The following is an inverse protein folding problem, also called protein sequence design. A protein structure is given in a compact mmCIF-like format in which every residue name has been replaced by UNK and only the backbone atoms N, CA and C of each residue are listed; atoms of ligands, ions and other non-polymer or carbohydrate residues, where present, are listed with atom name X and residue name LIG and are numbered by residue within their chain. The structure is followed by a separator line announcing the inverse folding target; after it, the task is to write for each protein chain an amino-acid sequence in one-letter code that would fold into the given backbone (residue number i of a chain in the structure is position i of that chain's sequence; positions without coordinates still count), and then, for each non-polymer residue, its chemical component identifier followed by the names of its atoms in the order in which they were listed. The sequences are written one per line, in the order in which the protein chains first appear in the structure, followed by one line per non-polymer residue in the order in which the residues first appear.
data_IF_918995808754
#
_entry.id   IF_918995808754
#
_cell.length_a   1.000
_cell.length_b   1.000
_cell.length_c   1.000
_cell.angle_alpha   90.00
_cell.angle_beta   90.00
_cell.angle_gamma   90.00
#
_symmetry.space_group_name_H-M   'P 1'
#
loop_
_entity.id
_entity.type
_entity.pdbx_description
1 polymer ?
#
# COMPACT_ATOMS: atom_id res chain seq x y z
N UNK A 1 -1.14 -19.58 22.46
CA UNK A 1 -0.74 -18.77 21.57
C UNK A 1 -2.26 -17.95 22.63
N UNK A 2 -2.05 -16.32 22.15
CA UNK A 2 -3.36 -15.19 22.95
C UNK A 2 -3.61 -14.70 21.71
N UNK A 3 -4.70 -14.29 21.66
CA UNK A 3 -5.73 -13.53 20.54
C UNK A 3 -5.37 -12.25 21.42
N UNK A 4 -5.53 -11.09 20.83
CA UNK A 4 -5.73 -9.50 20.89
C UNK A 4 -6.51 -9.16 19.43
N UNK A 5 -7.34 -7.90 20.49
CA UNK A 5 -7.99 -7.08 18.98
C UNK A 5 -7.44 -7.05 18.10
N UNK A 6 -7.77 -7.00 16.85
CA UNK A 6 -6.89 -5.96 15.98
C UNK A 6 -7.59 -4.72 16.28
N UNK A 7 -6.63 -3.35 16.50
CA UNK A 7 -6.92 -2.04 16.31
C UNK A 7 -7.79 -1.31 15.07
N UNK A 8 -7.26 -2.12 13.83
CA UNK A 8 -7.95 -1.41 12.41
C UNK A 8 -8.63 -2.72 12.03
N UNK A 9 -9.75 -1.90 11.31
CA UNK A 9 -10.81 -3.03 11.54
C UNK A 9 -11.31 -3.49 9.74
N UNK A 10 -11.23 -2.59 9.24
CA UNK A 10 -11.36 -2.59 7.62
C UNK A 10 -10.46 -3.56 6.70
N UNK A 11 -9.45 -3.15 6.81
CA UNK A 11 -8.30 -3.07 5.20
C UNK A 11 -7.04 -3.09 6.22
N UNK A 12 -5.98 -3.86 5.41
CA UNK A 12 -4.48 -3.99 5.17
C UNK A 12 -3.86 -3.30 4.25
N UNK A 13 -2.80 -2.52 3.43
CA UNK A 13 -2.40 -2.74 2.14
C UNK A 13 -0.94 -2.68 2.90
N UNK A 14 -0.04 -3.51 2.12
CA UNK A 14 1.59 -4.13 2.41
C UNK A 14 1.94 -3.46 0.88
N UNK A 15 3.02 -2.44 0.78
CA UNK A 15 3.94 -2.00 -0.13
C UNK A 15 5.35 -2.69 0.12
N UNK A 16 5.65 -3.40 -1.19
CA UNK A 16 7.16 -4.33 -1.19
C UNK A 16 7.91 -2.61 -1.50
N UNK A 17 9.36 -3.45 -0.92
CA UNK A 17 10.44 -2.11 -0.64
C UNK A 17 12.24 -2.91 -1.30
N UNK A 18 12.02 -4.43 -1.72
CA UNK A 18 12.87 -5.04 -1.52
C UNK A 18 13.83 -4.73 -3.05
N UNK A 19 12.44 -4.60 -4.15
CA UNK A 19 13.36 -4.64 -5.30
C UNK A 19 13.69 -2.93 -6.19
N UNK A 20 13.15 -1.92 -4.97
CA UNK A 20 13.15 -0.71 -5.73
C UNK A 20 14.07 0.24 -6.68
N UNK A 21 15.40 -0.87 -6.09
CA UNK A 21 16.33 -0.46 -7.17
C UNK A 21 16.58 -0.75 -8.53
N UNK A 22 15.86 -1.83 -8.72
CA UNK A 22 16.04 -2.80 -10.11
C UNK A 22 14.50 -3.14 -10.90
N UNK A 23 13.67 -2.79 -10.45
CA UNK A 23 12.07 -2.67 -11.13
C UNK A 23 11.32 -1.27 -11.07
N UNK A 24 11.82 0.03 -10.24
CA UNK A 24 11.30 1.10 -10.83
C UNK A 24 11.25 1.55 -12.06
N UNK A 25 10.44 2.12 -12.43
CA UNK A 25 10.24 3.37 -13.24
C UNK A 25 11.21 3.63 -13.45
N UNK A 26 11.79 4.90 -14.28
CA UNK A 26 12.88 5.40 -14.74
C UNK A 26 12.27 7.26 -14.51
N UNK A 27 10.54 7.24 -15.04
CA UNK A 27 10.11 8.69 -14.69
C UNK A 27 9.96 8.83 -13.15
N UNK A 28 10.36 7.98 -12.08
CA UNK A 28 10.05 8.11 -10.97
C UNK A 28 11.03 9.25 -10.01
N UNK A 29 10.22 10.16 -9.94
CA UNK A 29 11.20 11.67 -9.80
C UNK A 29 11.77 11.87 -8.13
N UNK A 30 11.04 11.34 -7.33
CA UNK A 30 11.06 10.99 -5.98
C UNK A 30 12.28 10.58 -5.31
N UNK A 31 13.46 10.95 -4.93
CA UNK A 31 14.57 9.88 -4.01
C UNK A 31 14.27 8.98 -3.27
N UNK A 32 15.11 8.41 -3.65
CA UNK A 32 15.00 7.14 -2.13
C UNK A 32 14.23 5.50 -2.73
N UNK A 33 13.42 4.85 -1.31
CA UNK A 33 12.88 3.93 -1.47
C UNK A 33 11.20 4.10 -2.46
N UNK A 34 11.36 3.86 -3.37
CA UNK A 34 9.52 4.66 -4.10
C UNK A 34 8.44 3.58 -2.79
N UNK A 35 8.64 2.45 -2.81
CA UNK A 35 7.75 1.88 -1.82
C UNK A 35 7.75 2.25 -0.33
N UNK A 36 8.60 2.48 0.14
CA UNK A 36 8.74 3.34 1.66
C UNK A 36 8.02 4.98 1.41
N UNK A 37 8.22 5.74 0.18
CA UNK A 37 7.83 6.91 -0.30
C UNK A 37 6.34 6.58 -0.60
N UNK A 38 5.84 5.47 -1.10
CA UNK A 38 4.59 5.61 -1.60
C UNK A 38 3.75 4.99 -0.08
N UNK A 39 4.22 3.80 0.82
CA UNK A 39 3.38 3.85 2.10
C UNK A 39 3.17 4.98 3.10
N UNK A 40 4.48 5.69 2.87
CA UNK A 40 4.53 7.52 3.44
C UNK A 40 3.28 7.78 3.12
N UNK A 41 3.11 8.34 1.86
CA UNK A 41 1.74 8.93 1.15
C UNK A 41 0.48 8.18 1.61
N UNK A 42 0.44 7.02 1.32
CA UNK A 42 -1.07 6.26 1.60
C UNK A 42 -0.98 6.76 3.29
N UNK A 43 0.19 6.37 4.34
CA UNK A 43 -0.27 6.76 5.67
C UNK A 43 -1.11 7.92 5.76
N UNK A 44 -0.25 9.12 5.16
CA UNK A 44 -0.09 10.21 5.06
C UNK A 44 -1.99 11.04 4.73
N UNK A 45 -2.07 10.64 3.70
CA UNK A 45 -3.20 11.06 2.61
C UNK A 45 -4.43 10.06 3.47
N UNK A 46 -4.26 8.82 4.47
CA UNK A 46 -5.48 8.07 5.27
C UNK A 46 -5.95 8.80 6.64
N UNK A 47 -4.59 9.41 7.02
CA UNK A 47 -4.84 10.31 8.26
C UNK A 47 -5.46 11.66 7.81
N UNK A 48 -5.48 12.14 6.39
CA UNK A 48 -5.83 13.48 6.01
C UNK A 48 -7.58 13.43 5.68
N UNK A 49 -8.07 12.06 5.43
CA UNK A 49 -9.13 11.35 5.40
C UNK A 49 -9.87 11.00 6.43
N UNK A 50 -9.09 10.90 7.77
CA UNK A 50 -10.03 10.05 8.83
C UNK A 50 -9.94 9.08 9.14
N UNK A 51 -9.67 8.16 7.80
CA UNK A 51 -9.33 6.68 7.96
C UNK A 51 -7.97 6.20 8.49
N UNK A 52 -7.25 6.59 9.75
CA UNK A 52 -6.14 6.00 10.17
C UNK A 52 -6.51 5.40 10.78
N UNK A 53 -7.37 4.85 11.78
CA UNK A 53 -7.94 3.80 12.33
C UNK A 53 -8.49 2.13 11.83
N UNK A 54 -8.97 2.85 10.58
CA UNK A 54 -10.12 1.77 9.71
C UNK A 54 -9.01 0.93 8.63
N UNK A 55 -7.63 1.30 8.12
CA UNK A 55 -6.93 1.08 7.45
C UNK A 55 -5.30 0.74 7.72
N UNK A 56 -4.85 -0.18 7.82
CA UNK A 56 -3.14 -0.26 7.83
C UNK A 56 -2.46 -0.07 6.97
N UNK A 57 -1.67 0.70 6.56
CA UNK A 57 -0.24 0.74 5.66
C UNK A 57 0.95 0.11 6.36
N UNK A 58 1.69 -0.97 5.79
CA UNK A 58 2.91 -0.97 6.22
C UNK A 58 3.52 -1.46 5.01
N UNK A 59 4.76 -1.34 5.34
CA UNK A 59 6.32 -2.09 4.09
C UNK A 59 6.60 -3.32 4.10
N UNK A 60 7.02 -4.63 3.11
CA UNK A 60 6.86 -5.55 3.12
C UNK A 60 8.05 -6.12 2.50
N UNK A 61 8.77 -6.81 2.66
CA UNK A 61 9.95 -7.49 1.97
C UNK A 61 10.00 -7.73 0.60
N UNK A 62 9.23 -9.52 0.10
CA UNK A 62 9.04 -9.66 -0.86
C UNK A 62 7.22 -9.93 -0.84
N UNK A 63 6.60 -9.90 -1.98
CA UNK A 63 5.23 -10.46 -1.94
C UNK A 63 5.28 -11.57 -3.41
N UNK A 64 6.24 -11.86 -3.83
CA UNK A 64 6.53 -12.82 -4.64
C UNK A 64 6.23 -12.04 -6.16
N UNK A 65 6.47 -11.27 -6.61
CA UNK A 65 5.78 -10.45 -7.77
C UNK A 65 6.95 -9.38 -7.89
N UNK A 66 7.75 -9.23 -8.96
CA UNK A 66 7.96 -7.98 -9.28
C UNK A 66 8.06 -7.85 -10.91
N UNK A 67 6.79 -6.44 -11.06
CA UNK A 67 6.37 -6.14 -12.23
C UNK A 67 7.23 -5.08 -12.52
N UNK A 68 8.18 -5.13 -13.75
CA UNK A 68 8.89 -4.06 -14.36
C UNK A 68 8.27 -2.96 -14.55
N UNK A 69 8.99 -1.64 -14.28
CA UNK A 69 8.40 0.02 -14.29
C UNK A 69 7.10 -0.18 -13.11
N UNK A 70 6.59 -1.17 -12.50
CA UNK A 70 5.92 -0.86 -11.70
C UNK A 70 5.98 -1.73 -10.04
N UNK A 71 5.08 -1.08 -8.99
CA UNK A 71 5.09 -1.14 -7.47
C UNK A 71 4.30 -2.57 -6.90
N UNK A 72 4.84 -3.11 -6.83
CA UNK A 72 3.91 -4.80 -5.96
C UNK A 72 3.78 -4.16 -4.50
N UNK A 73 2.40 -4.16 -4.63
CA UNK A 73 1.01 -3.56 -3.30
C UNK A 73 0.03 -5.01 -3.36
N UNK A 74 0.16 -5.23 -1.56
CA UNK A 74 -0.96 -6.27 -1.60
C UNK A 74 -2.08 -5.65 -0.68
N UNK A 75 -3.76 -5.68 -1.06
CA UNK A 75 -4.57 -5.13 -0.52
C UNK A 75 -5.54 -6.20 0.11
N UNK A 76 -5.67 -6.26 1.48
CA UNK A 76 -6.61 -7.76 2.05
C UNK A 76 -7.63 -6.88 2.85
N UNK A 77 -9.27 -6.38 2.54
CA UNK A 77 -10.17 -6.33 2.93
C UNK A 77 -10.86 -7.27 3.83
N UNK A 78 -11.50 -6.83 5.04
CA UNK A 78 -11.94 -7.71 5.74
C UNK A 78 -13.40 -8.21 4.98
N UNK A 79 -13.52 -9.46 5.07
CA UNK A 79 -14.27 -10.72 4.61
C UNK A 79 -14.23 -10.27 3.04
N UNK A 80 -12.98 -10.40 2.07
CA UNK A 80 -12.69 -10.42 0.86
C UNK A 80 -11.66 -10.60 0.66
N UNK A 81 -11.57 -11.72 -0.74
CA UNK A 81 -10.28 -12.04 -1.37
C UNK A 81 -9.11 -11.10 -1.50
N UNK A 82 -7.92 -10.96 -1.05
CA UNK A 82 -6.53 -10.35 -0.94
C UNK A 82 -6.49 -10.28 -2.48
N UNK A 83 -5.87 -8.89 -2.74
CA UNK A 83 -5.46 -8.48 -4.23
C UNK A 83 -4.68 -8.04 -4.74
N UNK A 84 -3.00 -8.52 -5.23
CA UNK A 84 -2.01 -7.64 -5.60
C UNK A 84 -2.31 -6.79 -7.15
N UNK A 85 -1.48 -5.82 -6.75
CA UNK A 85 -1.90 -4.39 -7.56
C UNK A 85 -0.27 -4.32 -7.78
N UNK A 86 0.07 -4.16 -9.38
CA UNK A 86 1.55 -3.66 -9.79
C UNK A 86 0.93 -2.04 -10.18
N UNK A 87 1.20 -1.23 -9.81
CA UNK A 87 1.16 0.23 -10.25
C UNK A 87 2.68 1.89 -9.87
N UNK A 88 2.35 2.28 -11.16
CA UNK A 88 3.54 3.66 -10.78
C UNK A 88 3.40 4.04 -9.21
N UNK A 89 4.65 3.65 -8.55
CA UNK A 89 4.19 4.88 -7.18
C UNK A 89 3.80 6.01 -6.78
N UNK A 90 4.03 7.14 -8.36
CA UNK A 90 3.97 8.60 -8.44
C UNK A 90 2.67 8.83 -8.76
N UNK A 91 2.00 8.15 -9.86
CA UNK A 91 1.09 8.27 -10.67
C UNK A 91 0.20 7.86 -10.35
N UNK A 92 -0.22 6.73 -9.79
CA UNK A 92 -1.27 5.60 -9.04
C UNK A 92 -1.56 6.07 -7.61
N UNK A 93 -0.99 6.92 -6.92
CA UNK A 93 -0.87 6.47 -5.57
C UNK A 93 -2.24 7.30 -5.06
N UNK A 94 -2.74 8.52 -6.19
CA UNK A 94 -4.18 8.95 -5.77
C UNK A 94 -5.26 7.54 -5.96
N UNK A 95 -5.15 7.40 -6.80
CA UNK A 95 -6.17 6.37 -7.30
C UNK A 95 -5.81 5.02 -5.87
N UNK A 96 -5.27 4.84 -5.69
CA UNK A 96 -4.67 3.78 -5.00
C UNK A 96 -5.47 4.17 -3.37
N UNK A 97 -5.16 5.20 -2.93
CA UNK A 97 -5.44 6.04 -1.69
C UNK A 97 -7.03 6.26 -1.87
N UNK A 98 -7.86 6.61 -3.23
CA UNK A 98 -9.45 6.68 -3.17
C UNK A 98 -10.04 4.97 -3.15
N UNK A 99 -9.52 4.19 -3.91
CA UNK A 99 -9.30 2.85 -3.38
C UNK A 99 -9.85 2.51 -1.86
N UNK A 100 -8.58 2.62 -1.38
CA UNK A 100 -8.60 2.25 0.01
C UNK A 100 -9.77 3.22 0.65
N UNK A 101 -9.86 4.52 0.73
CA UNK A 101 -10.61 4.90 1.22
C UNK A 101 -12.39 4.56 1.23
N UNK A 102 -12.52 3.70 -0.30
CA UNK A 102 -13.71 3.33 -0.06
C UNK A 102 -13.93 2.07 0.73
N UNK A 103 -13.14 1.41 0.77
CA UNK A 103 -13.11 0.31 1.61
C UNK A 103 -12.96 0.30 3.01
N UNK A 104 -12.63 1.69 3.56
CA UNK A 104 -12.75 2.10 5.13
C UNK A 104 -14.06 2.76 5.31
N UNK A 105 -15.09 2.74 4.25
CA UNK A 105 -16.50 3.14 4.40
C UNK A 105 -17.55 1.98 4.17
N UNK A 106 -16.32 0.76 4.05
CA UNK A 106 -17.74 -0.24 3.54
C UNK A 106 -18.18 -1.18 4.93
#
# INVERSE_FOLDING_TARGET
MKEVECTWSQAFVGVCTRCHDRVCDPTITQEGNAGENLKNYIKASLRTKGHAGAIRAVTTSCLGLCPLGSHAVVVHAHNAKGKMLALHPEEDRVELVNYLSQLADS
#
